data_IF_281161803358
#
_entry.id   IF_281161803358
#
_cell.length_a   1.000
_cell.length_b   1.000
_cell.length_c   1.000
_cell.angle_alpha   90.00
_cell.angle_beta   90.00
_cell.angle_gamma   90.00
#
_symmetry.space_group_name_H-M   'P 1'
#
loop_
_entity.id
_entity.type
_entity.pdbx_description
1 polymer ?
#
# COMPACT_ATOMS: atom_id res chain seq x y z
N UNK A 1 -3.15 34.68 -3.03
CA UNK A 1 -2.15 34.24 -2.53
C UNK A 1 -2.23 32.90 -2.88
N UNK A 2 -1.01 32.28 -3.68
CA UNK A 2 -0.95 30.80 -3.88
C UNK A 2 0.30 30.29 -2.55
N UNK A 3 -1.10 29.52 -1.65
CA UNK A 3 -0.18 28.47 -0.72
C UNK A 3 0.24 27.37 -1.36
N UNK A 4 1.60 27.60 -2.13
CA UNK A 4 2.36 26.10 -2.28
C UNK A 4 2.29 25.23 -1.34
N UNK A 5 0.92 24.35 -1.66
CA UNK A 5 0.92 23.12 -0.39
C UNK A 5 2.62 22.29 -0.90
N UNK A 6 2.96 21.98 0.29
CA UNK A 6 4.37 21.75 0.83
C UNK A 6 3.74 20.16 0.51
N UNK A 7 3.74 19.35 -0.56
CA UNK A 7 3.81 17.54 -0.76
C UNK A 7 4.83 16.65 -0.29
N UNK A 8 3.85 16.63 1.08
CA UNK A 8 5.15 15.57 1.99
C UNK A 8 5.19 14.25 1.05
N UNK A 9 6.30 13.63 1.20
CA UNK A 9 6.84 12.87 0.30
C UNK A 9 7.93 11.41 1.53
N UNK A 10 7.63 10.50 1.53
CA UNK A 10 8.11 9.50 2.69
C UNK A 10 8.98 8.66 1.62
N UNK A 11 10.58 8.35 1.96
CA UNK A 11 10.98 7.60 1.31
C UNK A 11 10.54 6.15 1.84
N UNK A 12 10.43 5.07 1.15
CA UNK A 12 9.99 3.66 1.78
C UNK A 12 10.86 2.91 1.07
N UNK A 13 10.73 1.32 1.36
CA UNK A 13 11.54 0.22 0.81
C UNK A 13 10.18 -0.62 0.96
N UNK A 14 10.18 -1.50 -0.40
CA UNK A 14 9.36 -1.99 -0.85
C UNK A 14 9.44 -3.62 -0.26
N UNK A 15 9.00 -4.26 0.89
CA UNK A 15 8.75 -5.58 1.19
C UNK A 15 8.66 -6.79 -0.57
N UNK A 16 9.32 -7.50 0.10
CA UNK A 16 9.53 -8.57 -1.40
C UNK A 16 10.83 -9.12 -1.54
N UNK A 17 11.45 -9.74 -3.09
CA UNK A 17 12.37 -10.29 -3.32
C UNK A 17 13.30 -9.49 -4.16
N UNK A 18 12.77 -8.28 -4.23
CA UNK A 18 13.29 -7.17 -5.02
C UNK A 18 14.29 -6.05 -3.70
N UNK A 19 15.35 -5.43 -3.73
CA UNK A 19 15.58 -4.12 -2.58
C UNK A 19 14.94 -3.08 -3.46
N UNK A 20 14.24 -2.78 -3.48
CA UNK A 20 13.02 -1.43 -4.15
C UNK A 20 12.87 -0.78 -3.14
N UNK A 21 13.16 0.87 -3.41
CA UNK A 21 13.07 2.26 -2.75
C UNK A 21 12.65 3.11 -3.34
N UNK A 22 11.80 3.70 -3.51
CA UNK A 22 11.04 5.39 -3.50
C UNK A 22 10.93 6.04 -2.76
N UNK A 23 10.79 7.37 -3.18
CA UNK A 23 9.92 8.45 -2.51
C UNK A 23 8.15 7.98 -3.27
N UNK A 24 7.43 8.38 -2.15
CA UNK A 24 5.95 8.26 -2.15
C UNK A 24 5.21 9.35 -1.62
N UNK A 25 4.56 10.05 -2.06
CA UNK A 25 3.61 10.95 -1.69
C UNK A 25 2.53 10.70 -0.44
N UNK A 26 2.36 11.58 0.44
CA UNK A 26 1.89 11.49 1.31
C UNK A 26 0.30 10.37 1.61
N UNK A 27 -0.36 11.30 0.45
CA UNK A 27 -1.89 10.97 -0.38
C UNK A 27 -1.66 9.40 -1.00
N UNK A 28 -0.85 9.12 -1.06
CA UNK A 28 -0.27 7.72 -2.11
C UNK A 28 0.52 6.52 -0.56
N UNK A 29 0.02 7.22 0.41
CA UNK A 29 0.19 6.02 1.87
C UNK A 29 -0.64 6.13 2.41
N UNK A 30 -0.25 4.99 3.23
CA UNK A 30 -1.33 4.24 4.59
C UNK A 30 -0.62 3.78 5.49
N UNK A 31 -1.13 3.63 6.67
CA UNK A 31 -0.93 2.73 7.55
C UNK A 31 -1.37 1.29 7.21
N UNK A 32 -0.48 0.80 7.87
CA UNK A 32 -0.64 -1.16 7.48
C UNK A 32 -1.06 -1.57 8.70
N UNK A 33 -2.02 -2.13 8.28
CA UNK A 33 -2.85 -2.71 9.53
C UNK A 33 -3.06 -4.33 9.15
N UNK A 34 -2.65 -5.04 8.80
CA UNK A 34 -2.72 -6.27 7.76
C UNK A 34 -3.32 -6.30 6.81
N UNK A 35 -3.63 -7.56 5.96
CA UNK A 35 -3.91 -7.77 4.77
C UNK A 35 -5.54 -7.48 4.27
N UNK A 36 -6.19 -7.79 5.94
CA UNK A 36 -7.87 -7.62 5.97
C UNK A 36 -7.86 -5.97 5.60
N UNK A 37 -7.49 -5.57 5.82
CA UNK A 37 -7.55 -3.63 5.07
C UNK A 37 -7.61 -3.57 3.82
N UNK A 38 -6.42 -4.22 3.10
CA UNK A 38 -6.25 -4.22 1.58
C UNK A 38 -7.85 -4.57 1.03
N UNK A 39 -8.03 -5.75 1.84
CA UNK A 39 -9.10 -6.69 1.30
C UNK A 39 -10.39 -5.86 1.64
N UNK A 40 -11.00 -5.01 2.78
CA UNK A 40 -11.79 -3.88 2.60
C UNK A 40 -11.55 -2.51 2.29
N UNK A 41 -9.95 -2.04 1.50
CA UNK A 41 -10.23 -0.83 0.55
C UNK A 41 -10.61 -0.89 -0.69
N UNK A 42 -10.40 -2.28 -1.09
CA UNK A 42 -10.96 -2.95 -2.39
C UNK A 42 -12.53 -2.90 -2.04
N UNK A 43 -12.91 -3.71 -1.51
CA UNK A 43 -14.57 -4.08 -0.94
C UNK A 43 -14.90 -2.76 -1.04
N UNK A 44 -14.95 -1.66 0.07
CA UNK A 44 -15.19 -0.25 -0.32
C UNK A 44 -15.29 0.34 -1.10
N UNK A 45 -14.01 0.56 -1.62
CA UNK A 45 -13.96 0.92 -3.22
C UNK A 45 -15.05 0.34 -4.24
N UNK A 46 -15.53 -0.54 -3.97
CA UNK A 46 -16.25 -1.80 -5.21
C UNK A 46 -17.62 -1.01 -4.48
N UNK A 47 -17.67 -0.56 -3.36
CA UNK A 47 -19.39 -0.46 -2.89
C UNK A 47 -19.45 1.19 -2.83
N UNK A 48 -18.66 1.96 -2.37
CA UNK A 48 -19.10 3.10 -2.76
C UNK A 48 -19.09 4.10 -4.12
N UNK A 49 -20.24 4.34 -4.86
CA UNK A 49 -20.44 4.67 -5.80
C UNK A 49 -20.15 6.60 -6.04
N UNK A 50 -19.70 7.09 -5.06
CA UNK A 50 -19.00 8.69 -5.30
C UNK A 50 -18.24 9.14 -5.23
N UNK A 51 -16.88 7.87 -5.22
CA UNK A 51 -15.68 7.80 -5.01
C UNK A 51 -15.72 7.55 -6.20
N UNK A 52 -14.94 8.27 -7.39
CA UNK A 52 -14.29 7.82 -8.61
C UNK A 52 -13.35 6.45 -8.13
N UNK A 53 -13.98 5.35 -7.82
CA UNK A 53 -13.24 4.36 -7.91
C UNK A 53 -12.97 3.64 -9.01
N UNK A 54 -11.40 3.18 -9.53
CA UNK A 54 -10.95 1.92 -10.48
C UNK A 54 -12.13 1.28 -10.55
N UNK A 55 -12.31 0.80 -11.93
CA UNK A 55 -13.21 -0.44 -11.86
C UNK A 55 -12.07 -1.99 -11.51
N UNK A 56 -12.70 -2.77 -10.97
CA UNK A 56 -12.19 -3.95 -10.27
C UNK A 56 -11.46 -4.70 -10.79
N UNK A 57 -11.24 -4.41 -12.36
CA UNK A 57 -9.96 -4.41 -13.21
C UNK A 57 -8.80 -3.94 -12.94
N UNK A 58 -8.68 -2.90 -12.32
CA UNK A 58 -7.52 -1.54 -11.99
C UNK A 58 -6.77 -2.34 -10.83
N UNK A 59 -7.51 -2.95 -10.00
CA UNK A 59 -6.87 -3.64 -8.71
C UNK A 59 -6.39 -5.01 -8.77
N UNK A 60 -6.72 -5.61 -9.74
CA UNK A 60 -6.06 -6.81 -9.61
C UNK A 60 -4.98 -7.07 -9.96
N UNK A 61 -4.35 -7.74 -8.67
CA UNK A 61 -2.61 -8.22 -8.97
C UNK A 61 -2.32 -9.19 -9.90
N UNK A 62 -1.39 -8.82 -10.67
CA UNK A 62 -0.95 -9.48 -12.03
C UNK A 62 -0.23 -11.27 -11.52
N UNK A 63 -0.46 -11.98 -12.40
CA UNK A 63 -0.51 -13.54 -11.59
C UNK A 63 0.93 -13.34 -11.76
N UNK A 64 1.80 -13.13 -12.31
CA UNK A 64 2.81 -12.96 -12.53
C UNK A 64 3.51 -12.58 -10.83
N UNK A 65 3.43 -11.23 -10.37
CA UNK A 65 3.48 -10.76 -9.28
C UNK A 65 2.52 -10.94 -7.76
N UNK A 66 1.82 -11.77 -8.18
CA UNK A 66 1.38 -12.41 -7.00
C UNK A 66 2.19 -13.00 -5.96
N UNK A 67 2.99 -14.12 -6.62
CA UNK A 67 3.90 -14.54 -5.39
C UNK A 67 4.73 -13.37 -4.36
N UNK A 68 5.45 -12.62 -5.27
CA UNK A 68 5.79 -11.27 -4.52
C UNK A 68 5.45 -11.01 -4.23
N UNK A 69 3.87 -10.51 -4.43
CA UNK A 69 3.10 -9.61 -3.45
C UNK A 69 2.61 -10.37 -1.96
N UNK A 70 2.03 -11.71 -2.20
CA UNK A 70 2.16 -12.79 -0.68
C UNK A 70 3.14 -12.81 -0.17
N UNK A 71 4.44 -12.49 -0.70
CA UNK A 71 5.70 -12.76 0.09
C UNK A 71 5.87 -11.41 1.02
N UNK A 72 5.32 -10.02 0.14
CA UNK A 72 5.58 -9.04 1.16
C UNK A 72 4.61 -8.52 1.94
N UNK A 73 3.71 -8.92 1.87
CA UNK A 73 2.09 -8.98 2.76
C UNK A 73 2.78 -10.11 4.08
N UNK A 74 3.53 -10.80 3.49
CA UNK A 74 3.42 -11.99 5.10
C UNK A 74 5.22 -11.32 5.36
N UNK A 75 5.97 -10.56 4.97
CA UNK A 75 7.47 -10.10 5.52
C UNK A 75 6.30 -8.67 6.52
N UNK A 76 5.55 -7.64 5.66
CA UNK A 76 4.85 -6.58 6.07
C UNK A 76 3.85 -7.41 7.77
N UNK A 77 2.90 -8.35 8.02
CA UNK A 77 2.57 -9.23 8.92
C UNK A 77 3.54 -9.58 10.01
N UNK A 78 4.87 -9.55 9.49
CA UNK A 78 5.75 -10.32 10.40
C UNK A 78 6.73 -8.95 10.94
N UNK A 79 6.86 -8.25 10.02
CA UNK A 79 7.22 -6.58 10.72
C UNK A 79 6.27 -6.18 11.61
N UNK A 80 5.01 -5.88 11.31
CA UNK A 80 4.00 -5.48 11.90
C UNK A 80 3.68 -5.93 13.87
N UNK A 81 4.23 -7.22 13.70
CA UNK A 81 4.63 -7.94 15.24
C UNK A 81 5.65 -7.31 15.88
N UNK A 82 7.03 -6.99 14.91
CA UNK A 82 7.91 -6.88 15.64
C UNK A 82 7.67 -5.00 16.42
N UNK A 83 8.88 -4.64 17.19
CA UNK A 83 8.85 -3.55 17.78
C UNK A 83 9.45 -2.31 16.96
N UNK A 84 9.44 -1.30 16.94
CA UNK A 84 9.75 -0.39 16.27
C UNK A 84 10.95 -0.26 16.00
N UNK A 85 12.09 -1.05 16.63
CA UNK A 85 13.92 -0.82 16.90
C UNK A 85 13.99 -2.22 16.26
N UNK A 86 13.13 -3.04 15.91
CA UNK A 86 13.22 -4.25 15.16
C UNK A 86 12.80 -4.32 13.74
N UNK A 87 12.02 -3.34 13.18
CA UNK A 87 11.52 -3.47 12.46
C UNK A 87 12.45 -2.51 11.02
#
# INVERSE_FOLDING_TARGET
EGSTKISTAYHVQFFGTGTERSWVNESSVMEFRGREQFIDIVQYGLEDPFTYCRPVGDFKISNTWLPSWNMAVAEAERAAALSSVAR
#
